data_IF_302597721681
#
_entry.id   IF_302597721681
#
_cell.length_a   1.000
_cell.length_b   1.000
_cell.length_c   1.000
_cell.angle_alpha   90.00
_cell.angle_beta   90.00
_cell.angle_gamma   90.00
#
_symmetry.space_group_name_H-M   'P 1'
#
loop_
_entity.id
_entity.type
_entity.pdbx_description
1 polymer ?
#
# COMPACT_ATOMS: atom_id res chain seq x y z
N UNK A 1 -42.02 42.24 12.98
CA UNK A 1 -41.50 40.72 13.84
C UNK A 1 -40.65 40.45 12.22
N UNK A 2 -39.27 40.68 12.38
CA UNK A 2 -38.21 40.23 12.01
C UNK A 2 -38.37 38.84 12.17
N UNK A 3 -38.89 37.61 10.92
CA UNK A 3 -39.18 36.33 10.58
C UNK A 3 -37.39 35.98 11.03
N UNK A 4 -36.35 35.20 11.82
CA UNK A 4 -34.95 34.61 11.74
C UNK A 4 -34.69 33.44 10.69
N UNK A 5 -35.96 33.04 10.26
CA UNK A 5 -36.15 31.31 9.50
C UNK A 5 -36.00 31.90 8.15
N UNK A 6 -35.69 33.29 7.56
CA UNK A 6 -35.79 33.27 5.64
C UNK A 6 -34.81 34.03 5.14
N UNK A 7 -33.43 33.98 6.37
CA UNK A 7 -32.02 33.90 5.81
C UNK A 7 -31.10 33.07 5.46
N UNK A 8 -31.34 32.18 4.93
CA UNK A 8 -30.91 30.71 3.90
C UNK A 8 -31.00 31.42 2.56
N UNK A 9 -30.30 32.24 2.10
CA UNK A 9 -30.63 32.44 1.06
C UNK A 9 -30.56 31.47 0.07
N UNK A 10 -31.09 31.24 -0.93
CA UNK A 10 -31.14 29.77 -1.65
C UNK A 10 -29.34 29.96 -2.38
N UNK A 11 -29.05 31.01 -2.81
CA UNK A 11 -27.82 30.70 -3.30
C UNK A 11 -26.76 30.41 -2.43
N UNK A 12 -26.86 30.95 -1.33
CA UNK A 12 -25.87 30.33 -0.67
C UNK A 12 -26.20 28.69 -0.32
N UNK A 13 -27.38 28.12 -0.11
CA UNK A 13 -27.24 26.82 -0.28
C UNK A 13 -26.79 26.22 -0.96
N UNK A 14 -27.07 26.68 -2.49
CA UNK A 14 -26.53 26.08 -3.70
C UNK A 14 -24.87 26.09 -3.86
N UNK A 15 -24.43 26.99 -3.50
CA UNK A 15 -23.06 27.34 -3.19
C UNK A 15 -22.23 26.10 -2.27
N UNK A 16 -23.26 25.91 -1.23
CA UNK A 16 -22.97 24.98 -0.59
C UNK A 16 -22.81 23.22 -0.72
N UNK A 17 -23.44 23.06 -1.69
CA UNK A 17 -23.79 21.86 -1.90
C UNK A 17 -22.98 21.44 -3.27
N UNK A 18 -22.48 22.52 -4.00
CA UNK A 18 -21.61 23.14 -5.21
C UNK A 18 -20.52 22.61 -4.40
N UNK A 19 -20.16 22.95 -3.40
CA UNK A 19 -18.52 23.28 -2.63
C UNK A 19 -18.39 21.61 -2.00
N UNK A 20 -19.68 21.35 -1.35
CA UNK A 20 -19.81 19.81 -0.78
C UNK A 20 -19.22 18.63 -2.11
N UNK A 21 -20.24 18.94 -2.90
CA UNK A 21 -19.86 17.72 -4.06
C UNK A 21 -18.34 18.10 -4.84
N UNK A 22 -18.19 18.86 -5.26
CA UNK A 22 -16.42 19.63 -5.64
C UNK A 22 -15.28 18.60 -4.48
N UNK A 23 -15.68 18.65 -3.64
CA UNK A 23 -15.29 17.83 -2.40
C UNK A 23 -14.88 16.73 -2.35
N UNK A 24 -16.26 16.14 -2.34
CA UNK A 24 -16.76 14.82 -2.67
C UNK A 24 -15.99 14.23 -3.84
N UNK A 25 -16.22 14.77 -4.92
CA UNK A 25 -15.58 14.59 -5.89
C UNK A 25 -13.77 14.51 -6.01
N UNK A 26 -13.37 14.89 -5.50
CA UNK A 26 -12.15 15.42 -4.78
C UNK A 26 -11.79 14.25 -4.46
N UNK A 27 -12.13 13.66 -3.31
CA UNK A 27 -11.76 12.63 -1.94
C UNK A 27 -11.71 11.44 -2.81
N UNK A 28 -12.68 11.15 -3.84
CA UNK A 28 -13.17 10.27 -4.61
C UNK A 28 -12.00 9.91 -5.65
N UNK A 29 -11.43 11.24 -6.34
CA UNK A 29 -10.17 10.44 -7.30
C UNK A 29 -9.26 10.85 -6.57
N UNK A 30 -9.10 11.29 -5.28
CA UNK A 30 -7.54 10.86 -4.46
C UNK A 30 -7.86 9.51 -3.67
N UNK A 31 -8.71 8.92 -4.11
CA UNK A 31 -8.74 7.53 -3.10
C UNK A 31 -8.68 7.09 -4.60
N UNK A 32 -9.13 7.01 -5.45
CA UNK A 32 -8.80 6.02 -6.78
C UNK A 32 -7.10 6.02 -6.94
N UNK A 33 -6.47 7.29 -7.11
CA UNK A 33 -5.58 7.22 -8.05
C UNK A 33 -4.66 6.83 -6.61
N UNK A 34 -4.57 6.98 -4.66
CA UNK A 34 -4.30 6.23 -4.22
C UNK A 34 -4.35 4.74 -4.30
N UNK A 35 -5.42 3.94 -4.66
CA UNK A 35 -5.62 2.85 -5.31
C UNK A 35 -4.64 2.14 -6.10
N UNK A 36 -4.69 2.80 -7.27
CA UNK A 36 -4.26 2.23 -8.32
C UNK A 36 -2.92 2.30 -8.14
N UNK A 37 -2.19 3.66 -7.47
CA UNK A 37 -0.89 3.27 -6.82
C UNK A 37 -0.32 2.05 -6.24
N UNK A 38 -1.00 1.65 -5.28
CA UNK A 38 -0.92 1.17 -4.22
C UNK A 38 -0.94 -0.42 -5.21
N UNK A 39 -1.62 -1.09 -6.04
CA UNK A 39 -2.04 -1.95 -7.00
C UNK A 39 -0.61 -1.92 -7.32
N UNK A 40 -0.36 -0.85 -8.08
CA UNK A 40 1.01 -0.61 -9.40
C UNK A 40 2.57 -1.05 -8.63
N UNK A 41 1.98 -1.26 -6.69
CA UNK A 41 3.50 -1.01 -5.97
C UNK A 41 4.40 -2.36 -6.34
N UNK A 42 5.55 -2.60 -6.40
CA UNK A 42 6.31 -3.66 -6.98
C UNK A 42 7.59 -3.71 -5.65
N UNK A 43 7.91 -4.45 -4.82
CA UNK A 43 9.36 -4.45 -4.04
C UNK A 43 10.37 -5.65 -4.49
N UNK A 44 11.57 -4.88 -4.64
CA UNK A 44 12.56 -6.13 -4.85
C UNK A 44 13.76 -5.95 -4.00
N UNK A 45 14.45 -6.74 -3.05
CA UNK A 45 15.00 -6.88 -2.20
C UNK A 45 16.08 -7.97 -2.45
N UNK A 46 17.27 -7.95 -1.89
CA UNK A 46 18.31 -9.25 -2.14
C UNK A 46 18.98 -9.10 -0.55
N UNK A 47 19.98 -10.53 -1.09
CA UNK A 47 20.74 -11.05 0.36
C UNK A 47 22.00 -9.78 0.30
N UNK A 48 22.95 -9.67 1.24
CA UNK A 48 24.09 -9.01 1.45
C UNK A 48 24.95 -9.66 0.37
N UNK A 49 24.71 -10.69 0.07
CA UNK A 49 26.18 -10.95 -0.98
C UNK A 49 25.82 -10.93 -2.37
N UNK A 50 24.20 -10.82 -2.51
CA UNK A 50 23.84 -10.77 -4.46
C UNK A 50 23.71 -11.61 -5.06
N UNK A 51 23.42 -13.07 -3.94
CA UNK A 51 23.28 -14.59 -4.18
C UNK A 51 21.95 -14.51 -4.28
N UNK A 52 20.67 -13.95 -4.02
CA UNK A 52 19.43 -13.84 -3.89
C UNK A 52 18.61 -12.47 -4.37
N UNK A 53 17.76 -12.42 -4.99
CA UNK A 53 17.05 -11.20 -5.85
C UNK A 53 15.95 -11.87 -5.54
N UNK A 54 15.06 -11.17 -4.91
CA UNK A 54 13.63 -11.26 -4.89
C UNK A 54 12.67 -10.22 -5.44
N UNK A 55 11.12 -9.94 -6.17
CA UNK A 55 10.68 -8.98 -6.60
C UNK A 55 9.31 -9.64 -5.79
N UNK A 56 8.20 -9.17 -5.17
CA UNK A 56 6.96 -9.27 -4.59
C UNK A 56 6.08 -8.11 -5.46
N UNK A 57 4.79 -8.29 -5.81
CA UNK A 57 3.74 -7.29 -6.16
C UNK A 57 3.02 -6.68 -5.26
N UNK A 58 2.46 -5.93 -5.31
CA UNK A 58 1.45 -5.13 -4.02
C UNK A 58 0.80 -6.19 -3.67
N UNK A 59 0.47 -7.18 -3.57
CA UNK A 59 -0.48 -8.02 -2.73
C UNK A 59 0.09 -8.90 -1.63
N UNK A 60 2.05 -8.57 -1.97
CA UNK A 60 2.99 -9.47 -1.24
C UNK A 60 3.45 -10.85 -1.96
N UNK A 61 3.24 -10.93 -3.16
CA UNK A 61 3.46 -12.44 -3.83
C UNK A 61 4.39 -12.36 -4.11
N UNK A 62 5.48 -13.11 -4.31
CA UNK A 62 6.82 -12.94 -5.16
C UNK A 62 6.28 -13.51 -6.75
N UNK A 63 6.61 -12.36 -7.84
CA UNK A 63 6.49 -12.19 -9.05
C UNK A 63 8.19 -12.87 -9.89
N UNK A 64 9.03 -12.99 -8.95
CA UNK A 64 10.35 -12.84 -9.56
C UNK A 64 11.47 -13.67 -8.16
N UNK A 65 12.15 -14.55 -9.00
CA UNK A 65 13.50 -14.63 -7.96
C UNK A 65 14.34 -15.14 -9.11
N UNK A 66 15.33 -14.44 -9.04
CA UNK A 66 16.85 -14.52 -9.08
C UNK A 66 17.95 -14.45 -8.43
N UNK A 67 18.90 -16.12 -8.96
CA UNK A 67 19.52 -16.59 -7.97
C UNK A 67 21.16 -16.54 -9.13
N UNK A 68 21.91 -15.78 -8.40
CA UNK A 68 23.81 -15.82 -8.93
C UNK A 68 24.19 -17.20 -9.49
N UNK A 69 25.27 -17.32 -10.00
CA UNK A 69 25.73 -18.51 -9.72
C UNK A 69 26.59 -18.86 -8.73
N UNK A 70 26.52 -17.97 -7.99
CA UNK A 70 27.26 -18.35 -6.45
C UNK A 70 26.40 -19.55 -5.65
N UNK A 71 24.95 -19.30 -5.96
CA UNK A 71 24.55 -20.55 -5.45
C UNK A 71 24.96 -22.03 -5.35
N UNK A 72 25.54 -21.92 -6.83
CA UNK A 72 26.14 -23.63 -7.09
C UNK A 72 27.32 -23.47 -6.44
N UNK A 73 27.71 -22.66 -5.12
CA UNK A 73 29.18 -23.25 -3.95
C UNK A 73 28.27 -23.70 -2.96
N UNK A 74 27.29 -23.09 -2.80
CA UNK A 74 26.21 -23.01 -0.97
C UNK A 74 25.24 -24.01 -1.12
N UNK A 75 25.02 -24.58 0.18
CA UNK A 75 24.27 -25.85 0.80
C UNK A 75 22.77 -25.61 -0.16
N UNK A 76 21.52 -26.00 -0.07
CA UNK A 76 20.27 -26.08 -0.62
C UNK A 76 20.14 -25.43 0.83
N UNK A 77 20.26 -25.58 2.24
CA UNK A 77 19.73 -25.52 3.21
C UNK A 77 19.78 -23.46 3.04
N UNK A 78 21.17 -22.81 3.29
CA UNK A 78 21.80 -21.91 3.49
C UNK A 78 21.22 -21.06 2.08
N UNK A 79 20.29 -21.60 0.79
CA UNK A 79 19.70 -21.11 -0.09
C UNK A 79 18.56 -20.79 0.24
N UNK A 80 18.31 -21.88 0.74
CA UNK A 80 16.86 -21.60 1.20
C UNK A 80 16.61 -20.73 2.18
N UNK A 81 17.50 -20.90 3.81
CA UNK A 81 17.39 -19.25 4.23
C UNK A 81 17.46 -18.18 3.42
N UNK A 82 18.33 -18.38 3.22
CA UNK A 82 18.93 -17.09 1.93
C UNK A 82 17.09 -16.07 1.06
N UNK A 83 17.02 -17.05 0.49
CA UNK A 83 15.47 -17.16 0.24
C UNK A 83 14.39 -16.20 0.77
N UNK A 84 14.02 -17.02 2.00
CA UNK A 84 12.99 -16.56 2.96
C UNK A 84 13.68 -15.72 3.53
N UNK A 85 14.74 -14.98 3.78
CA UNK A 85 15.31 -14.03 4.68
C UNK A 85 15.15 -12.57 3.92
N UNK A 86 15.54 -12.96 1.77
CA UNK A 86 15.25 -11.87 0.75
C UNK A 86 13.89 -11.46 0.53
N UNK A 87 13.01 -12.71 0.82
CA UNK A 87 11.50 -12.19 0.59
C UNK A 87 10.76 -11.29 1.38
N UNK A 88 11.26 -11.85 3.11
CA UNK A 88 10.73 -10.97 4.28
C UNK A 88 11.21 -9.28 4.11
N UNK A 89 12.47 -9.50 3.82
CA UNK A 89 12.94 -8.05 3.40
C UNK A 89 12.15 -7.35 2.28
N UNK A 90 11.78 -8.14 1.29
CA UNK A 90 11.02 -7.49 0.18
C UNK A 90 9.23 -7.14 0.57
N UNK A 91 8.62 -8.16 1.83
CA UNK A 91 7.51 -7.50 2.28
C UNK A 91 7.59 -6.61 2.69
N UNK A 92 8.72 -6.70 3.68
CA UNK A 92 9.27 -5.36 4.52
C UNK A 92 8.99 -3.92 3.75
N UNK A 93 10.16 -4.22 2.54
CA UNK A 93 10.14 -2.68 1.57
C UNK A 93 8.50 -2.66 1.20
N UNK A 94 8.29 -3.65 1.18
CA UNK A 94 6.80 -3.02 0.11
C UNK A 94 5.75 -2.65 0.96
N UNK A 95 5.82 -2.84 2.36
CA UNK A 95 5.20 -2.14 3.35
C UNK A 95 5.82 -0.58 3.46
N UNK A 96 6.80 -0.21 3.53
CA UNK A 96 7.39 0.83 3.30
C UNK A 96 7.12 1.68 2.43
N UNK A 97 7.35 1.15 1.16
CA UNK A 97 6.51 1.59 -0.51
C UNK A 97 5.10 1.92 0.16
N UNK A 98 4.15 1.48 0.27
CA UNK A 98 3.25 1.49 0.64
C UNK A 98 2.37 2.31 1.79
N UNK A 99 3.08 2.50 2.85
CA UNK A 99 2.93 3.58 3.74
C UNK A 99 3.53 5.17 2.65
N UNK A 100 4.57 5.55 2.35
CA UNK A 100 4.63 6.26 1.39
C UNK A 100 3.73 6.90 0.68
N UNK A 101 3.10 6.18 -0.10
CA UNK A 101 1.96 6.07 -1.36
C UNK A 101 0.82 6.71 -0.67
N UNK A 102 0.27 5.97 1.15
CA UNK A 102 -0.51 6.56 1.52
C UNK A 102 -0.71 8.16 2.32
N UNK A 103 0.77 8.20 2.93
CA UNK A 103 1.39 9.50 3.21
C UNK A 103 1.08 10.65 2.56
N UNK A 104 1.27 10.36 0.57
CA UNK A 104 1.16 11.25 -0.35
C UNK A 104 0.29 11.74 -0.81
N UNK A 105 -0.94 10.59 -0.79
CA UNK A 105 -2.02 10.47 -1.24
C UNK A 105 -3.40 11.19 -0.47
N UNK A 106 -3.69 11.22 0.91
CA UNK A 106 -4.57 11.15 2.06
C UNK A 106 -3.63 11.58 3.18
N UNK A 107 -2.94 11.59 3.54
CA UNK A 107 -2.04 12.42 4.78
C UNK A 107 -2.10 11.09 5.40
N UNK A 108 -0.69 10.44 6.17
CA UNK A 108 -0.67 9.10 7.20
C UNK A 108 -1.91 9.29 8.56
N UNK A 109 -1.98 10.27 8.60
CA UNK A 109 -2.52 10.69 10.04
C UNK A 109 -4.13 10.79 10.10
N UNK A 110 -4.41 10.69 8.54
CA UNK A 110 -6.36 10.92 8.43
C UNK A 110 -6.70 9.27 8.85
N UNK A 111 -7.82 9.15 8.50
CA UNK A 111 -9.15 8.33 9.16
C UNK A 111 -8.89 7.34 8.40
N UNK A 112 -8.93 7.67 6.99
CA UNK A 112 -8.80 7.02 5.90
C UNK A 112 -7.16 6.21 5.65
N UNK A 113 -6.19 6.73 6.01
CA UNK A 113 -4.87 6.38 5.35
C UNK A 113 -4.22 5.39 7.21
N UNK A 114 -5.12 5.30 7.77
CA UNK A 114 -5.55 4.28 8.84
C UNK A 114 -5.99 3.21 8.58
N UNK A 115 -7.07 3.15 7.99
CA UNK A 115 -7.96 2.15 7.35
C UNK A 115 -7.52 1.29 6.26
N UNK A 116 -6.60 2.36 5.32
CA UNK A 116 -5.94 1.70 4.27
C UNK A 116 -4.68 0.91 4.42
N UNK A 117 -4.00 1.83 4.86
CA UNK A 117 -2.84 0.56 6.25
C UNK A 117 -2.93 -0.59 6.71
N UNK A 118 -4.30 -0.89 7.35
CA UNK A 118 -4.55 -1.67 8.40
C UNK A 118 -4.98 -2.72 7.69
N UNK A 119 -5.88 -2.45 6.24
CA UNK A 119 -5.97 -2.90 5.33
C UNK A 119 -5.23 -4.25 4.70
N UNK A 120 -3.82 -3.06 4.35
CA UNK A 120 -2.86 -3.36 3.49
C UNK A 120 -2.09 -5.01 4.85
N UNK A 121 -1.73 -4.29 5.84
CA UNK A 121 -0.81 -5.20 6.95
C UNK A 121 -1.75 -6.61 7.18
N UNK A 122 -2.78 -6.52 7.00
CA UNK A 122 -3.56 -7.61 7.23
C UNK A 122 -3.66 -8.68 6.25
N UNK A 123 -3.38 -8.46 4.91
CA UNK A 123 -3.24 -8.52 3.68
C UNK A 123 -2.31 -9.76 3.60
N UNK A 124 -0.80 -8.87 3.87
CA UNK A 124 0.34 -8.95 3.92
C UNK A 124 0.62 -10.46 5.12
N UNK A 125 0.06 -10.39 6.25
CA UNK A 125 0.05 -10.51 7.29
C UNK A 125 -0.56 -12.73 7.14
N UNK A 126 -1.68 -12.31 6.77
CA UNK A 126 -1.86 -13.69 5.74
C UNK A 126 -0.96 -14.45 5.05
N UNK A 127 -0.36 -14.60 4.48
CA UNK A 127 0.48 -14.50 3.46
C UNK A 127 1.70 -15.26 4.33
N UNK A 128 2.42 -14.67 5.34
CA UNK A 128 3.19 -15.10 6.17
C UNK A 128 2.78 -16.53 7.07
N UNK A 129 1.31 -16.38 7.47
CA UNK A 129 1.06 -17.80 7.96
C UNK A 129 1.46 -19.22 7.35
N UNK A 130 2.25 -20.00 7.62
CA UNK A 130 2.49 -21.24 7.20
C UNK A 130 1.68 -21.87 7.13
N UNK A 131 1.20 -21.97 5.38
CA UNK A 131 -0.42 -22.47 5.44
C UNK A 131 -0.19 -24.01 6.20
N UNK A 132 -1.31 -24.10 6.50
CA UNK A 132 -2.24 -24.83 7.88
C UNK A 132 -2.19 -26.42 6.67
N UNK A 133 -1.37 -27.12 6.20
CA UNK A 133 -1.30 -28.63 5.75
C UNK A 133 -1.54 -29.45 6.54
#
# INVERSE_FOLDING_TARGET
>A
MDNPLLSLDPEDAMRRIEDWKARADAAAANALAASERLQALTATASDDNGTVTITVDADGTMTKIELSHRVQKQSAHFTEDAVMEVYRKAQEKLTEAAKEVVADSVGSGSATGRALMAGYERRLERLDEPGER
#
